data_IF_385661911540
#
_entry.id   IF_385661911540
#
_cell.length_a   1.000
_cell.length_b   1.000
_cell.length_c   1.000
_cell.angle_alpha   90.00
_cell.angle_beta   90.00
_cell.angle_gamma   90.00
#
_symmetry.space_group_name_H-M   'P 1'
#
loop_
_entity.id
_entity.type
_entity.pdbx_description
1 polymer ?
#
# COMPACT_ATOMS: atom_id res chain seq x y z
N UNK A 1 6.95 -53.74 -7.21
CA UNK A 1 6.63 -52.61 -7.94
C UNK A 1 5.82 -51.72 -7.36
N UNK A 2 5.95 -50.90 -6.83
CA UNK A 2 5.15 -49.92 -5.92
C UNK A 2 5.11 -48.50 -7.13
N UNK A 3 4.64 -47.85 -7.25
CA UNK A 3 4.43 -46.80 -8.03
C UNK A 3 4.32 -45.91 -7.25
N UNK A 4 5.48 -45.04 -6.74
CA UNK A 4 5.67 -43.72 -5.97
C UNK A 4 5.21 -42.47 -7.30
N UNK A 5 3.90 -42.51 -6.52
CA UNK A 5 3.16 -41.38 -6.77
C UNK A 5 3.38 -39.72 -6.19
N UNK A 6 4.16 -39.55 -5.94
CA UNK A 6 4.65 -38.61 -4.75
C UNK A 6 5.58 -37.32 -5.58
N UNK A 7 5.20 -36.90 -6.52
CA UNK A 7 5.84 -35.32 -6.32
C UNK A 7 4.98 -34.06 -7.52
N UNK A 8 3.70 -34.12 -7.62
CA UNK A 8 3.20 -32.95 -8.52
C UNK A 8 2.58 -32.05 -7.16
N UNK A 9 2.46 -31.49 -6.10
CA UNK A 9 2.48 -30.56 -5.42
C UNK A 9 3.48 -29.85 -4.83
N UNK A 10 4.61 -29.42 -5.49
CA UNK A 10 5.05 -28.27 -4.64
C UNK A 10 4.56 -27.19 -5.02
N UNK A 11 3.72 -26.41 -4.12
CA UNK A 11 3.41 -24.68 -4.01
C UNK A 11 4.31 -24.14 -3.78
N UNK A 12 4.67 -23.66 -4.97
CA UNK A 12 5.77 -22.89 -5.32
C UNK A 12 5.35 -21.95 -4.09
N UNK A 13 6.58 -21.61 -2.96
CA UNK A 13 6.45 -20.86 -2.38
C UNK A 13 7.38 -19.60 -2.24
N UNK A 14 6.66 -18.20 -2.20
CA UNK A 14 7.28 -17.17 -2.45
C UNK A 14 8.93 -17.37 -1.74
N UNK A 15 10.08 -17.00 -2.61
CA UNK A 15 11.44 -17.07 -1.92
C UNK A 15 11.91 -16.23 -0.05
N UNK A 16 11.21 -15.35 0.14
CA UNK A 16 11.44 -14.59 1.17
C UNK A 16 12.37 -13.52 1.03
N UNK A 17 12.78 -13.28 1.40
CA UNK A 17 14.04 -11.92 1.51
C UNK A 17 13.48 -10.74 2.57
N UNK A 18 13.84 -9.74 2.12
CA UNK A 18 14.08 -8.45 3.30
C UNK A 18 12.37 -7.80 3.20
N UNK A 19 12.12 -7.07 4.29
CA UNK A 19 10.77 -7.12 4.62
C UNK A 19 9.53 -8.45 3.35
N UNK A 20 9.89 -9.64 4.06
CA UNK A 20 9.18 -10.97 3.76
C UNK A 20 8.76 -11.36 5.37
N UNK A 21 7.69 -11.49 5.40
CA UNK A 21 6.79 -12.23 7.12
C UNK A 21 5.86 -13.48 7.06
N UNK A 22 5.54 -14.15 7.82
CA UNK A 22 4.53 -15.19 7.56
C UNK A 22 3.31 -14.39 7.65
N UNK A 23 2.59 -14.27 6.99
CA UNK A 23 0.98 -14.32 6.62
C UNK A 23 -0.07 -15.01 7.25
N UNK A 24 -0.66 -13.57 9.02
CA UNK A 24 -1.39 -14.57 9.93
C UNK A 24 -2.14 -15.36 9.30
N UNK A 25 -2.88 -14.86 8.02
CA UNK A 25 -4.22 -15.34 7.19
C UNK A 25 -3.84 -15.80 6.22
N UNK A 26 -2.97 -16.24 5.40
CA UNK A 26 -2.19 -17.22 4.44
C UNK A 26 -1.55 -18.19 5.31
N UNK A 27 -1.95 -18.96 6.50
CA UNK A 27 -1.18 -20.08 6.41
C UNK A 27 0.12 -19.81 6.80
N UNK A 28 0.81 -18.86 7.58
CA UNK A 28 1.95 -18.22 7.45
C UNK A 28 3.11 -18.44 6.22
N UNK A 29 2.33 -18.29 5.25
CA UNK A 29 3.15 -18.28 3.67
C UNK A 29 3.78 -16.83 4.20
N UNK A 30 5.20 -16.52 3.22
CA UNK A 30 5.65 -15.65 3.29
C UNK A 30 5.34 -14.37 2.82
N UNK A 31 4.98 -13.31 2.98
CA UNK A 31 4.29 -12.33 1.85
C UNK A 31 4.85 -10.69 2.46
N UNK A 32 4.85 -9.79 1.86
CA UNK A 32 4.76 -8.39 2.17
C UNK A 32 3.47 -7.94 2.16
N UNK A 33 3.47 -6.88 2.38
CA UNK A 33 2.40 -5.68 2.68
C UNK A 33 2.79 -4.39 1.82
N UNK A 34 2.30 -4.25 0.86
CA UNK A 34 1.95 -2.62 0.40
C UNK A 34 1.40 -1.77 0.67
N UNK A 35 1.67 -0.26 1.67
CA UNK A 35 1.08 0.43 2.20
C UNK A 35 1.33 1.54 0.94
N UNK A 36 0.13 2.59 0.57
CA UNK A 36 -0.43 2.76 -0.57
C UNK A 36 -0.97 4.11 0.18
N UNK A 37 -0.20 5.29 -0.92
CA UNK A 37 -1.05 6.75 -0.49
C UNK A 37 -1.38 7.35 -1.82
N UNK A 38 -2.86 7.78 -2.15
CA UNK A 38 -2.92 7.64 -3.66
C UNK A 38 -3.86 9.44 -3.46
N UNK A 39 -3.79 10.42 -3.81
CA UNK A 39 -4.79 11.34 -4.44
C UNK A 39 -6.25 10.90 -4.42
N UNK A 40 -7.50 11.63 -4.44
CA UNK A 40 -8.37 11.91 -4.69
C UNK A 40 -8.53 10.74 -6.15
N UNK A 41 -8.12 11.37 -6.83
CA UNK A 41 -8.34 10.31 -8.04
C UNK A 41 -8.47 8.71 -7.71
N UNK A 42 -6.82 8.56 -7.09
CA UNK A 42 -6.33 7.38 -7.03
C UNK A 42 -4.52 7.51 -7.94
N UNK A 43 -4.33 8.48 -8.10
CA UNK A 43 -3.13 8.73 -8.52
C UNK A 43 -1.84 8.25 -7.46
N UNK A 44 -1.07 7.02 -7.49
CA UNK A 44 -0.03 6.94 -6.71
C UNK A 44 0.71 8.09 -5.89
N UNK A 45 0.93 8.21 -4.82
CA UNK A 45 1.99 9.52 -4.68
C UNK A 45 3.55 8.88 -3.34
N UNK A 46 2.81 7.64 -2.72
CA UNK A 46 3.94 7.00 -2.46
C UNK A 46 3.37 5.59 -1.68
N UNK A 47 4.63 4.55 -1.89
CA UNK A 47 4.57 3.10 -2.12
C UNK A 47 5.62 2.94 -0.64
N UNK A 48 5.11 2.18 0.11
CA UNK A 48 6.32 1.59 1.49
C UNK A 48 5.96 -0.10 1.28
N UNK A 49 6.92 -0.92 1.45
CA UNK A 49 6.63 -2.23 2.00
C UNK A 49 6.72 -2.74 2.94
N UNK A 50 6.53 -3.30 3.45
CA UNK A 50 6.70 -4.47 5.00
C UNK A 50 6.78 -5.56 5.16
N UNK A 51 7.37 -6.44 5.74
CA UNK A 51 6.65 -7.94 6.00
C UNK A 51 5.09 -8.03 6.36
N UNK A 52 4.85 -9.18 6.01
CA UNK A 52 2.98 -9.46 5.93
C UNK A 52 2.89 -9.37 7.59
N UNK A 53 3.44 -9.95 8.46
CA UNK A 53 3.14 -9.99 10.19
C UNK A 53 3.17 -8.84 10.90
N UNK A 54 4.04 -7.64 9.93
CA UNK A 54 3.79 -5.94 10.21
C UNK A 54 2.42 -5.48 10.42
N UNK A 55 2.31 -4.56 11.55
CA UNK A 55 0.86 -3.91 11.73
C UNK A 55 0.82 -2.80 10.92
N UNK A 56 -0.28 -2.61 10.16
CA UNK A 56 0.18 -1.58 9.30
C UNK A 56 0.19 -0.18 9.79
N UNK A 57 -0.26 0.59 10.70
CA UNK A 57 0.42 1.50 11.42
C UNK A 57 1.64 1.49 11.67
N UNK A 58 2.73 0.76 12.02
CA UNK A 58 4.36 0.55 11.36
C UNK A 58 4.72 1.58 10.50
N UNK A 59 4.16 1.09 9.34
CA UNK A 59 4.12 1.66 8.00
C UNK A 59 3.78 3.00 7.50
N UNK A 60 2.75 4.15 8.44
CA UNK A 60 1.42 4.99 8.51
C UNK A 60 2.70 6.04 8.40
N UNK A 61 3.81 6.27 9.34
CA UNK A 61 4.22 7.67 9.40
C UNK A 61 5.50 7.44 8.42
N UNK A 62 6.07 6.41 7.93
CA UNK A 62 6.94 6.08 6.67
C UNK A 62 6.44 6.60 5.69
N UNK A 63 5.42 5.86 5.30
CA UNK A 63 4.18 6.31 3.96
C UNK A 63 4.05 7.84 3.80
N UNK A 64 3.75 8.11 4.84
CA UNK A 64 3.14 9.87 4.49
C UNK A 64 4.68 10.86 4.46
N UNK A 65 5.86 10.29 5.01
CA UNK A 65 7.10 10.89 4.68
C UNK A 65 7.65 10.57 3.72
N UNK A 66 7.23 9.63 3.07
CA UNK A 66 7.47 9.58 1.64
C UNK A 66 6.94 9.79 0.69
N UNK A 67 5.90 10.78 0.96
CA UNK A 67 5.42 11.71 -0.32
C UNK A 67 6.23 12.65 -0.96
N UNK A 68 6.30 12.46 -2.42
CA UNK A 68 7.21 13.26 -2.64
C UNK A 68 6.65 14.76 -2.65
N UNK A 69 7.82 16.13 -2.59
CA UNK A 69 7.13 17.14 -3.18
C UNK A 69 6.23 17.46 -4.28
N UNK A 70 4.96 17.03 -4.88
CA UNK A 70 4.45 17.12 -5.58
C UNK A 70 4.30 18.73 -6.18
N UNK A 71 4.81 18.81 -7.50
CA UNK A 71 5.00 20.13 -8.01
C UNK A 71 3.46 20.91 -8.61
N UNK A 72 2.52 22.18 -8.28
CA UNK A 72 1.58 22.20 -8.25
C UNK A 72 1.52 23.80 -9.74
N UNK A 73 0.41 24.49 -10.05
CA UNK A 73 0.56 25.44 -10.30
C UNK A 73 0.73 26.75 -9.59
N UNK A 74 1.09 26.71 -8.39
CA UNK A 74 1.98 27.52 -7.27
C UNK A 74 3.58 26.90 -7.40
N UNK A 75 4.04 28.37 -7.12
CA UNK A 75 5.46 28.64 -6.78
C UNK A 75 6.29 27.55 -5.87
N UNK A 76 5.13 26.67 -4.61
CA UNK A 76 6.07 25.88 -3.44
C UNK A 76 5.44 24.76 -3.92
N UNK A 77 6.06 23.25 -4.44
CA UNK A 77 5.92 22.04 -4.47
C UNK A 77 4.84 21.88 -2.82
N UNK A 78 3.99 21.16 -2.85
CA UNK A 78 3.36 20.68 -1.50
C UNK A 78 3.65 19.57 -1.55
N UNK A 79 4.39 18.64 -0.26
CA UNK A 79 4.26 17.84 0.42
C UNK A 79 3.42 17.24 1.53
N UNK A 80 2.86 17.24 1.52
CA UNK A 80 1.55 17.22 2.95
C UNK A 80 0.35 17.31 2.31
N UNK A 81 -0.88 16.86 2.35
CA UNK A 81 -2.18 16.96 1.88
C UNK A 81 -2.98 17.59 2.97
N UNK A 82 -3.83 18.12 2.90
CA UNK A 82 -4.41 19.34 3.78
C UNK A 82 -5.01 17.87 5.32
N UNK A 83 -5.99 16.61 4.25
CA UNK A 83 -6.39 15.56 4.96
C UNK A 83 -5.95 14.58 4.65
N UNK A 84 -5.95 13.21 5.70
CA UNK A 84 -5.62 12.35 5.20
C UNK A 84 -6.97 11.10 5.50
N UNK A 85 -7.61 10.48 4.81
CA UNK A 85 -8.18 9.26 5.01
C UNK A 85 -7.73 8.03 5.39
N UNK A 86 -7.89 7.60 6.35
CA UNK A 86 -7.03 6.01 6.44
C UNK A 86 -8.13 5.37 6.76
N UNK A 87 -8.28 3.67 6.91
CA UNK A 87 -8.94 2.95 7.95
C UNK A 87 -8.82 2.95 9.05
N UNK A 88 -9.82 2.36 9.51
CA UNK A 88 -10.40 2.42 11.25
C UNK A 88 -9.35 1.73 11.68
N UNK A 89 -8.42 0.67 11.28
CA UNK A 89 -7.57 0.26 11.87
C UNK A 89 -5.96 1.14 12.16
N UNK A 90 -5.95 2.37 11.55
CA UNK A 90 -4.96 3.64 11.82
C UNK A 90 -5.51 4.58 13.08
N UNK A 91 -6.51 3.48 13.89
CA UNK A 91 -7.37 4.45 15.00
C UNK A 91 -6.13 4.44 16.09
N UNK A 92 -5.43 4.95 16.08
CA UNK A 92 -4.28 5.35 17.18
C UNK A 92 -4.12 6.44 17.45
N UNK A 93 -3.92 6.89 19.14
CA UNK A 93 -3.38 8.12 19.15
C UNK A 93 -2.26 8.83 18.36
N UNK A 94 -1.18 8.05 18.26
CA UNK A 94 0.17 8.14 17.52
C UNK A 94 0.24 8.75 16.01
N UNK A 95 -0.65 8.07 15.42
CA UNK A 95 -1.67 8.47 14.18
C UNK A 95 -1.79 9.71 14.03
N UNK A 96 -3.28 9.79 14.72
CA UNK A 96 -3.17 11.23 14.97
C UNK A 96 -2.99 12.04 15.52
N UNK A 97 -1.89 12.09 16.54
CA UNK A 97 -1.16 12.76 16.68
C UNK A 97 0.18 13.34 15.24
N UNK A 98 0.63 12.40 15.26
CA UNK A 98 1.76 12.32 13.60
C UNK A 98 1.16 13.39 12.59
N UNK A 99 0.31 13.41 12.57
CA UNK A 99 -0.71 14.65 11.67
C UNK A 99 -0.80 15.43 11.98
N UNK A 100 -1.37 15.58 13.63
CA UNK A 100 -2.07 16.84 13.86
C UNK A 100 0.08 17.44 13.64
N UNK A 101 0.72 16.99 13.96
CA UNK A 101 2.17 17.89 14.32
C UNK A 101 2.36 18.20 12.56
N UNK A 102 1.99 17.27 11.84
CA UNK A 102 2.39 18.13 10.11
C UNK A 102 1.02 18.97 9.57
N UNK A 103 0.02 19.35 10.45
CA UNK A 103 -0.92 20.20 9.86
C UNK A 103 -2.37 19.38 9.15
N UNK A 104 -2.02 18.08 9.01
CA UNK A 104 -2.80 17.47 8.14
C UNK A 104 -4.34 17.05 9.09
N UNK A 105 -5.32 17.11 8.56
CA UNK A 105 -6.59 16.88 9.32
C UNK A 105 -6.40 15.21 9.15
N UNK A 106 -6.59 14.90 10.17
CA UNK A 106 -6.85 12.99 10.05
C UNK A 106 -8.97 12.78 9.97
N UNK A 107 -8.79 12.12 9.09
CA UNK A 107 -9.88 11.59 8.92
C UNK A 107 -10.33 10.52 8.80
N UNK A 108 -9.78 9.34 10.30
CA UNK A 108 -9.72 8.61 10.58
C UNK A 108 -11.48 7.55 10.78
N UNK A 109 -12.04 6.75 10.89
CA UNK A 109 -12.82 6.33 11.49
C UNK A 109 -12.46 6.10 13.20
N UNK A 110 -13.35 6.36 14.27
CA UNK A 110 -13.22 6.00 15.34
C UNK A 110 -12.95 4.06 15.55
N UNK A 111 -12.70 3.39 16.00
CA UNK A 111 -12.87 1.86 16.70
C UNK A 111 -13.62 1.83 17.34
N UNK A 112 -14.92 0.95 17.21
CA UNK A 112 -16.05 0.73 17.85
C UNK A 112 -17.38 1.39 17.93
N UNK A 113 -16.87 2.92 17.60
CA UNK A 113 -17.93 3.79 17.89
C UNK A 113 -18.44 4.38 16.32
N UNK A 114 -17.60 4.41 14.98
CA UNK A 114 -18.31 4.54 14.37
C UNK A 114 -18.13 3.32 13.21
N UNK A 115 -19.69 3.81 11.75
CA UNK A 115 -20.34 2.69 11.67
C UNK A 115 -19.12 2.24 10.06
N UNK A 116 -19.25 1.37 9.07
CA UNK A 116 -18.44 1.53 8.29
C UNK A 116 -18.51 1.93 6.71
N UNK A 117 -19.85 2.37 6.54
CA UNK A 117 -20.26 2.87 5.56
C UNK A 117 -19.73 4.22 4.69
N UNK A 118 -19.30 5.02 6.09
CA UNK A 118 -18.99 6.42 5.84
C UNK A 118 -17.09 5.87 5.13
N UNK A 119 -16.56 4.92 5.29
CA UNK A 119 -15.47 4.83 5.01
C UNK A 119 -15.35 4.33 3.67
N UNK A 120 -16.27 3.47 3.26
CA UNK A 120 -16.36 3.04 1.87
C UNK A 120 -16.44 4.03 0.80
N UNK A 121 -16.88 5.29 0.81
CA UNK A 121 -16.58 6.00 -0.20
C UNK A 121 -15.26 6.77 -0.79
N UNK A 122 -14.23 6.87 -0.13
CA UNK A 122 -13.03 7.05 0.32
C UNK A 122 -12.40 5.83 0.13
N UNK A 123 -12.27 4.90 0.90
CA UNK A 123 -11.75 3.76 0.42
C UNK A 123 -11.59 2.80 -0.68
N UNK A 124 -13.19 3.08 -1.54
CA UNK A 124 -13.03 2.49 -3.02
C UNK A 124 -11.83 3.24 -3.87
N UNK A 125 -11.50 4.35 -3.73
CA UNK A 125 -9.83 4.80 -4.54
C UNK A 125 -9.04 4.09 -4.23
N UNK A 126 -8.72 3.66 -2.68
CA UNK A 126 -7.13 2.87 -2.48
C UNK A 126 -7.63 1.42 -3.06
N UNK A 127 -8.70 0.97 -2.62
CA UNK A 127 -8.81 -0.22 -3.41
C UNK A 127 -8.61 -0.50 -4.63
N UNK A 128 -9.29 0.15 -5.15
CA UNK A 128 -9.30 0.29 -7.29
C UNK A 128 -8.00 0.76 -7.38
N UNK A 129 -6.62 1.42 -6.77
CA UNK A 129 -5.42 1.27 -7.21
C UNK A 129 -5.01 0.62 -6.74
N UNK A 130 -5.32 -0.80 -5.35
CA UNK A 130 -4.43 -1.72 -5.43
C UNK A 130 -4.98 -2.42 -6.04
N UNK A 131 -5.90 -2.82 -6.81
CA UNK A 131 -6.19 -3.83 -7.50
C UNK A 131 -5.46 -3.59 -9.19
N UNK A 132 -5.38 -2.29 -9.53
CA UNK A 132 -4.23 -1.81 -10.71
C UNK A 132 -2.94 -2.62 -10.37
N UNK A 133 -2.31 -2.25 -9.36
CA UNK A 133 -1.57 -2.98 -8.86
C UNK A 133 -1.49 -4.69 -9.08
N UNK A 134 -2.47 -5.05 -8.48
CA UNK A 134 -2.22 -6.54 -8.38
C UNK A 134 -3.12 -6.99 -10.24
N UNK A 135 -3.28 -6.37 -11.36
CA UNK A 135 -3.66 -6.29 -12.44
C UNK A 135 -2.16 -6.49 -13.17
N UNK A 136 -0.89 -6.57 -12.94
CA UNK A 136 0.32 -6.32 -13.32
C UNK A 136 0.58 -7.88 -13.37
N UNK A 137 0.00 -8.65 -12.53
CA UNK A 137 -0.17 -10.44 -12.56
C UNK A 137 0.87 -10.71 -11.76
N UNK A 138 2.46 -10.79 -12.16
CA UNK A 138 3.93 -10.30 -11.20
C UNK A 138 3.92 -9.69 -10.02
N UNK A 139 3.38 -8.26 -9.83
CA UNK A 139 2.81 -7.60 -8.50
C UNK A 139 1.73 -8.25 -7.70
N UNK A 140 1.15 -9.41 -8.09
CA UNK A 140 -0.10 -9.81 -7.13
C UNK A 140 0.84 -10.56 -6.42
N UNK A 141 1.79 -11.52 -6.31
CA UNK A 141 2.22 -12.50 -5.72
C UNK A 141 4.48 -11.92 -5.87
N UNK A 142 4.86 -11.53 -4.91
CA UNK A 142 5.97 -11.15 -4.35
C UNK A 142 7.08 -12.33 -4.73
N UNK A 143 8.03 -12.72 -6.25
CA UNK A 143 8.42 -13.52 -6.12
C UNK A 143 10.32 -12.95 -5.91
N UNK A 144 10.01 -11.77 -6.33
CA UNK A 144 11.60 -10.86 -5.91
C UNK A 144 12.21 -11.31 -4.26
N UNK A 145 13.26 -11.89 -4.48
CA UNK A 145 14.12 -12.18 -3.04
C UNK A 145 14.66 -10.37 -2.39
N UNK A 146 14.88 -9.61 -3.69
CA UNK A 146 15.87 -8.83 -3.44
C UNK A 146 14.60 -7.46 -3.46
N UNK A 147 14.59 -6.95 -1.72
CA UNK A 147 13.52 -5.82 -1.89
C UNK A 147 13.72 -4.54 -3.04
N UNK A 148 14.73 -4.13 -3.31
CA UNK A 148 14.93 -3.21 -3.99
C UNK A 148 14.06 -3.07 -5.67
N UNK A 149 14.69 -4.36 -6.26
CA UNK A 149 14.32 -4.94 -7.55
C UNK A 149 12.77 -4.71 -7.00
N UNK A 150 11.99 -5.55 -6.14
CA UNK A 150 10.57 -5.20 -5.90
C UNK A 150 10.21 -4.04 -6.01
N UNK A 151 10.69 -2.83 -5.00
CA UNK A 151 10.20 -1.61 -5.01
C UNK A 151 10.54 -1.22 -6.77
N UNK A 152 11.43 -1.14 -7.01
CA UNK A 152 11.54 -0.78 -8.93
C UNK A 152 10.34 -1.24 -9.55
N UNK A 153 9.71 -2.59 -9.07
CA UNK A 153 9.24 -2.99 -10.32
C UNK A 153 7.65 -2.41 -9.72
N UNK A 154 7.19 -2.41 -8.39
CA UNK A 154 5.83 -1.17 -7.75
C UNK A 154 6.55 0.09 -8.25
N UNK A 155 7.48 1.14 -8.74
CA UNK A 155 7.50 2.72 -9.17
C UNK A 155 7.28 1.80 -10.64
N UNK A 156 7.80 1.36 -11.36
CA UNK A 156 7.66 1.18 -13.02
C UNK A 156 5.85 1.04 -13.16
N UNK A 157 5.04 0.47 -12.13
CA UNK A 157 3.59 0.02 -12.30
C UNK A 157 3.09 1.18 -11.74
N UNK A 158 3.79 2.03 -10.69
CA UNK A 158 2.83 3.40 -10.03
C UNK A 158 2.87 4.38 -11.50
N UNK A 159 4.19 4.59 -12.19
CA UNK A 159 4.43 4.75 -13.64
C UNK A 159 3.31 4.94 -14.82
N UNK A 160 3.21 3.60 -15.12
CA UNK A 160 2.25 3.16 -15.71
C UNK A 160 0.77 3.74 -15.62
N UNK A 161 0.67 3.26 -13.97
CA UNK A 161 -0.72 3.68 -13.58
C UNK A 161 -0.88 5.81 -13.60
N UNK A 162 0.23 6.14 -13.34
CA UNK A 162 0.03 7.86 -13.48
C UNK A 162 -0.06 8.03 -14.97
N UNK A 163 0.51 7.46 -15.96
CA UNK A 163 0.62 8.01 -17.52
C UNK A 163 -1.53 7.69 -17.81
N UNK A 164 -2.17 6.87 -16.93
CA UNK A 164 -3.14 7.03 -17.42
C UNK A 164 -4.31 8.25 -16.90
N UNK A 165 -3.71 9.08 -16.16
CA UNK A 165 -4.11 10.42 -15.94
C UNK A 165 -3.59 11.49 -16.40
N UNK A 166 -2.52 11.51 -17.59
CA UNK A 166 -1.93 12.61 -17.88
C UNK A 166 -3.12 12.90 -19.73
N UNK A 167 -3.95 12.15 -20.23
CA UNK A 167 -4.68 12.37 -21.34
C UNK A 167 -5.87 13.08 -20.46
N UNK A 168 -6.27 13.03 -19.39
CA UNK A 168 -7.11 14.01 -18.70
C UNK A 168 -6.35 15.72 -17.68
N UNK A 169 -5.66 15.45 -18.16
CA UNK A 169 -4.55 17.02 -17.87
C UNK A 169 -4.22 17.47 -19.15
N UNK A 170 -4.48 17.33 -20.39
CA UNK A 170 -4.31 17.58 -21.68
C UNK A 170 -5.23 18.30 -22.09
#
# INVERSE_FOLDING_TARGET
MGTGEHRWRQRFQPPGGPETAPNPTDRGKLGSKRHLIVDARGVPLAITVTGANRHDSVAFEQTIDAIPPVPGLTVQPRKRPGKLHADKGYDFARCRQYLRQRGITARISRRGVESKERLGRHRWVVERTHAWFAGFGKLRIRFERRLDIHLALLSLAAAVICSRFVDDLC
#
